data_IF_137191374316
#
_entry.id   IF_137191374316
#
_cell.length_a   1.000
_cell.length_b   1.000
_cell.length_c   1.000
_cell.angle_alpha   90.00
_cell.angle_beta   90.00
_cell.angle_gamma   90.00
#
_symmetry.space_group_name_H-M   'P 1'
#
loop_
_entity.id
_entity.type
_entity.pdbx_description
1 polymer ?
#
# COMPACT_ATOMS: atom_id res chain seq x y z
N UNK A 1 -19.93 6.30 -2.05
CA UNK A 1 -18.69 5.96 -1.34
C UNK A 1 -17.43 5.67 -2.34
N UNK A 2 -18.08 4.67 -3.60
CA UNK A 2 -17.03 4.01 -4.65
C UNK A 2 -15.96 4.91 -5.47
N UNK A 3 -16.50 6.28 -5.75
CA UNK A 3 -16.12 7.14 -6.39
C UNK A 3 -15.40 7.96 -5.98
N UNK A 4 -15.62 8.35 -4.23
CA UNK A 4 -14.75 9.25 -3.48
C UNK A 4 -13.35 8.20 -2.95
N UNK A 5 -13.33 7.18 -2.47
CA UNK A 5 -12.61 6.69 -2.51
C UNK A 5 -11.32 6.59 -3.61
N UNK A 6 -11.61 6.26 -5.27
CA UNK A 6 -11.68 5.91 -6.31
C UNK A 6 -10.55 7.53 -6.51
N UNK A 7 -11.50 8.65 -6.18
CA UNK A 7 -10.79 10.11 -6.52
C UNK A 7 -9.78 10.02 -5.90
N UNK A 8 -9.53 9.53 -4.08
CA UNK A 8 -8.32 9.65 -3.59
C UNK A 8 -7.20 8.56 -4.11
N UNK A 9 -7.49 7.62 -4.64
CA UNK A 9 -6.59 6.70 -4.75
C UNK A 9 -5.73 7.03 -6.17
N UNK A 10 -6.73 7.80 -7.60
CA UNK A 10 -5.89 8.40 -8.68
C UNK A 10 -5.35 9.93 -7.63
N UNK A 11 -5.90 10.70 -6.72
CA UNK A 11 -4.94 11.74 -6.24
C UNK A 11 -3.54 10.81 -5.26
N UNK A 12 -3.65 10.06 -5.11
CA UNK A 12 -1.97 9.11 -4.72
C UNK A 12 -1.48 8.95 -5.73
N UNK A 13 -1.93 8.53 -6.84
CA UNK A 13 -1.28 8.56 -7.71
C UNK A 13 -0.34 9.56 -8.26
N UNK A 14 -1.72 10.57 -8.49
CA UNK A 14 -1.10 12.14 -8.81
C UNK A 14 0.33 12.15 -8.13
N UNK A 15 0.06 12.39 -6.58
CA UNK A 15 1.28 12.52 -5.58
C UNK A 15 2.64 12.04 -5.88
N UNK A 16 2.29 10.15 -6.29
CA UNK A 16 3.46 9.57 -6.47
C UNK A 16 4.50 10.05 -8.07
N UNK A 17 3.70 10.17 -8.76
CA UNK A 17 3.71 10.63 -10.27
C UNK A 17 5.44 11.65 -10.27
N UNK A 18 5.31 13.02 -9.69
CA UNK A 18 6.27 13.57 -9.45
C UNK A 18 7.56 13.36 -9.07
N UNK A 19 7.31 12.32 -8.16
CA UNK A 19 8.59 11.85 -6.92
C UNK A 19 9.06 10.47 -7.26
N UNK A 20 8.83 10.22 -8.55
CA UNK A 20 9.61 8.96 -9.77
C UNK A 20 8.85 9.32 -10.97
N UNK A 21 9.66 10.53 -11.33
CA UNK A 21 9.39 10.92 -12.89
C UNK A 21 9.38 9.85 -14.07
N UNK A 22 10.47 9.24 -14.01
CA UNK A 22 11.15 8.38 -15.00
C UNK A 22 10.48 7.02 -14.83
N UNK A 23 9.50 6.57 -13.61
CA UNK A 23 8.69 5.75 -14.09
C UNK A 23 7.39 5.74 -14.45
N UNK A 24 7.24 4.49 -15.36
CA UNK A 24 5.89 4.46 -16.05
C UNK A 24 5.57 3.18 -15.84
N UNK A 25 4.06 2.87 -16.73
CA UNK A 25 3.90 1.38 -16.94
C UNK A 25 4.75 0.56 -17.98
N UNK A 26 5.33 -0.63 -16.77
CA UNK A 26 5.83 -1.25 -17.73
C UNK A 26 5.06 -2.26 -18.23
N UNK A 27 5.47 -3.56 -19.38
CA UNK A 27 5.33 -4.37 -19.68
C UNK A 27 4.88 -5.75 -18.72
N UNK A 28 3.91 -6.01 -18.85
CA UNK A 28 3.37 -6.96 -17.71
C UNK A 28 2.74 -8.10 -18.09
N UNK A 29 2.09 -9.21 -17.59
CA UNK A 29 0.90 -10.37 -18.12
C UNK A 29 -0.32 -9.56 -16.78
N UNK A 30 -1.82 -10.32 -17.93
CA UNK A 30 -2.86 -10.06 -17.25
C UNK A 30 -2.96 -11.04 -16.49
N UNK A 31 -3.12 -11.03 -15.24
CA UNK A 31 -3.07 -12.12 -13.90
C UNK A 31 -4.57 -12.64 -14.04
N UNK A 32 -5.50 -11.61 -14.25
CA UNK A 32 -6.85 -11.60 -13.84
C UNK A 32 -8.33 -11.84 -15.14
N UNK A 33 -9.49 -12.10 -15.20
CA UNK A 33 -9.83 -11.71 -16.48
C UNK A 33 -10.34 -10.40 -15.87
N UNK A 34 -10.28 -9.40 -17.40
CA UNK A 34 -10.88 -8.24 -17.46
C UNK A 34 -12.15 -8.26 -18.34
N UNK A 35 -13.13 -7.71 -18.34
CA UNK A 35 -14.04 -7.64 -19.76
C UNK A 35 -13.58 -7.56 -21.32
N UNK A 36 -12.58 -7.53 -21.32
CA UNK A 36 -11.85 -6.89 -22.58
C UNK A 36 -10.59 -7.75 -23.12
N UNK A 37 -10.10 -7.99 -22.05
CA UNK A 37 -8.40 -8.98 -21.90
C UNK A 37 -8.50 -10.14 -21.30
N UNK A 38 -8.07 -11.09 -22.18
CA UNK A 38 -7.85 -12.02 -21.61
C UNK A 38 -6.74 -12.34 -20.59
N UNK A 39 -6.95 -13.56 -19.66
CA UNK A 39 -5.66 -13.62 -18.95
C UNK A 39 -4.40 -14.14 -19.73
N UNK A 40 -3.33 -13.98 -19.24
CA UNK A 40 -1.87 -13.90 -20.05
C UNK A 40 -1.84 -12.78 -21.12
N UNK A 41 -2.89 -11.92 -21.83
CA UNK A 41 -2.14 -11.21 -21.80
C UNK A 41 -1.07 -10.32 -22.25
N UNK A 42 -0.16 -9.91 -22.76
CA UNK A 42 1.29 -8.94 -22.50
C UNK A 42 -0.11 -7.29 -22.02
N UNK A 43 0.05 -6.67 -21.86
CA UNK A 43 -0.06 -5.40 -20.83
C UNK A 43 1.01 -4.81 -20.96
N UNK A 44 0.93 -2.82 -21.51
CA UNK A 44 1.62 -2.35 -21.99
C UNK A 44 1.05 -0.94 -21.74
N UNK A 45 1.61 -0.01 -22.08
CA UNK A 45 1.20 1.20 -21.42
C UNK A 45 0.21 1.58 -22.78
N UNK A 46 0.25 1.33 -24.40
CA UNK A 46 -0.73 1.39 -24.98
C UNK A 46 -1.38 0.69 -25.57
N UNK A 47 -1.96 -0.29 -24.79
CA UNK A 47 -3.19 -0.94 -24.42
C UNK A 47 -4.42 -0.09 -24.48
N UNK A 48 -5.50 -0.28 -25.06
CA UNK A 48 -6.66 -0.09 -25.13
C UNK A 48 -7.19 0.45 -23.78
N UNK A 49 -7.98 0.79 -23.05
CA UNK A 49 -8.36 1.08 -21.77
C UNK A 49 -9.73 1.01 -21.85
N UNK A 50 -10.24 0.24 -22.71
CA UNK A 50 -11.89 0.30 -23.09
C UNK A 50 -12.70 -0.33 -21.35
N UNK A 51 -13.92 0.51 -21.39
CA UNK A 51 -14.38 1.14 -22.84
C UNK A 51 -14.24 2.84 -22.89
N UNK A 52 -12.96 3.42 -22.12
CA UNK A 52 -12.37 4.53 -22.05
C UNK A 52 -12.54 4.79 -23.34
N UNK A 53 -12.83 6.49 -24.01
CA UNK A 53 -12.40 6.45 -25.64
C UNK A 53 -12.32 8.37 -25.37
N UNK A 54 -11.20 8.76 -25.74
CA UNK A 54 -11.15 10.39 -26.49
C UNK A 54 -11.85 11.00 -27.54
N UNK A 55 -12.69 9.84 -28.27
CA UNK A 55 -13.20 10.33 -29.67
C UNK A 55 -14.04 8.86 -29.79
N UNK A 56 -14.58 8.79 -30.97
CA UNK A 56 -15.44 7.50 -31.52
C UNK A 56 -14.97 6.15 -31.85
N UNK A 57 -13.75 6.24 -32.46
CA UNK A 57 -12.78 5.65 -32.85
C UNK A 57 -11.21 5.29 -31.72
N UNK A 58 -10.98 6.30 -30.59
CA UNK A 58 -9.71 6.49 -30.15
C UNK A 58 -10.27 6.03 -28.86
N UNK A 59 -9.66 4.94 -28.05
CA UNK A 59 -9.59 4.76 -26.57
C UNK A 59 -8.62 5.54 -25.65
N UNK A 60 -8.98 5.43 -24.62
CA UNK A 60 -7.86 6.19 -23.90
C UNK A 60 -6.73 5.32 -23.83
N UNK A 61 -5.46 5.38 -23.37
CA UNK A 61 -4.04 4.36 -22.93
C UNK A 61 -3.48 5.05 -22.08
N UNK A 62 -2.68 4.21 -21.00
CA UNK A 62 -1.58 4.33 -19.88
C UNK A 62 -1.30 5.93 -20.54
N UNK A 63 -0.53 5.53 -21.51
CA UNK A 63 0.55 7.05 -22.12
C UNK A 63 -0.13 7.96 -22.43
N UNK A 64 -1.41 7.96 -22.46
CA UNK A 64 -2.04 9.46 -22.56
C UNK A 64 -2.75 9.47 -21.48
N UNK A 65 -2.97 8.95 -20.05
CA UNK A 65 -2.96 9.43 -18.51
C UNK A 65 -2.09 9.83 -18.09
N UNK A 66 -0.72 9.90 -18.67
CA UNK A 66 0.95 10.14 -17.68
C UNK A 66 0.56 11.79 -17.24
N UNK A 67 -0.56 12.89 -17.41
CA UNK A 67 -1.21 14.20 -17.29
C UNK A 67 -2.28 14.41 -17.48
N UNK A 68 -2.86 14.58 -15.78
CA UNK A 68 -4.29 14.66 -15.65
C UNK A 68 -4.85 16.10 -16.15
N UNK A 69 -4.04 16.55 -16.75
CA UNK A 69 -4.53 17.81 -17.55
C UNK A 69 -5.12 17.31 -18.60
N UNK A 70 -4.60 16.50 -19.37
CA UNK A 70 -5.14 15.94 -20.50
C UNK A 70 -7.11 15.19 -20.13
N UNK A 71 -7.46 14.59 -19.12
CA UNK A 71 -8.56 14.49 -18.92
C UNK A 71 -9.27 15.76 -18.39
N UNK A 72 -8.48 16.89 -18.18
CA UNK A 72 -9.16 18.42 -17.43
C UNK A 72 -9.17 18.69 -16.46
N UNK A 73 -8.72 17.72 -15.14
CA UNK A 73 -8.38 18.08 -13.91
C UNK A 73 -6.77 18.26 -13.48
N UNK A 74 -6.98 18.96 -11.91
CA UNK A 74 -5.86 18.91 -11.03
C UNK A 74 -5.94 18.34 -9.75
N UNK A 75 -5.09 18.20 -8.99
CA UNK A 75 -5.12 18.31 -7.47
C UNK A 75 -4.68 19.35 -6.65
N UNK A 76 -5.51 20.18 -5.76
CA UNK A 76 -5.03 21.34 -5.00
C UNK A 76 -3.42 21.26 -4.87
N UNK A 77 -2.75 20.49 -4.59
CA UNK A 77 -1.65 20.22 -3.83
C UNK A 77 -0.71 21.16 -5.16
N UNK A 78 -0.79 20.97 -6.71
CA UNK A 78 -0.18 21.35 -7.68
C UNK A 78 -0.47 23.12 -7.91
N UNK A 79 -1.66 23.53 -7.53
CA UNK A 79 -1.89 24.48 -7.86
C UNK A 79 -1.11 25.74 -7.71
N UNK A 80 -0.22 25.49 -6.88
CA UNK A 80 1.49 26.53 -6.75
C UNK A 80 2.61 25.99 -7.57
N UNK A 81 2.27 25.13 -8.31
CA UNK A 81 3.35 24.46 -9.20
C UNK A 81 3.52 24.34 -10.11
N UNK A 82 1.84 24.85 -11.01
CA UNK A 82 2.01 24.71 -12.53
C UNK A 82 2.68 25.16 -13.15
N UNK A 83 3.27 24.54 -14.41
CA UNK A 83 4.64 24.91 -15.28
C UNK A 83 5.97 24.80 -14.80
N UNK A 84 6.29 24.35 -13.46
CA UNK A 84 7.42 24.49 -13.27
C UNK A 84 8.23 23.07 -13.46
N UNK A 85 9.62 22.81 -13.10
CA UNK A 85 10.25 21.93 -13.69
C UNK A 85 10.05 20.69 -12.91
N UNK A 86 10.69 19.44 -13.53
CA UNK A 86 10.29 17.90 -12.33
C UNK A 86 10.58 18.43 -11.26
N UNK A 87 11.69 18.83 -10.66
CA UNK A 87 12.57 19.28 -9.85
C UNK A 87 11.82 20.30 -8.76
N UNK A 88 11.20 21.04 -9.44
CA UNK A 88 10.56 22.01 -8.48
C UNK A 88 9.35 21.41 -8.10
N UNK A 89 8.56 19.88 -9.02
CA UNK A 89 7.12 20.00 -8.56
C UNK A 89 7.59 18.53 -7.31
N UNK A 90 8.85 18.14 -7.34
CA UNK A 90 8.85 16.95 -6.77
C UNK A 90 9.34 17.57 -5.34
N UNK A 91 10.37 18.09 -4.93
CA UNK A 91 10.21 18.83 -3.60
C UNK A 91 9.59 18.97 -2.70
N UNK A 92 8.24 19.94 -3.48
CA UNK A 92 6.92 20.44 -2.26
C UNK A 92 5.99 19.39 -2.35
N UNK A 93 6.16 18.44 -2.79
CA UNK A 93 4.77 17.33 -2.88
C UNK A 93 5.59 16.13 -2.51
N UNK A 94 7.12 15.98 -2.11
CA UNK A 94 7.92 15.02 -1.41
C UNK A 94 7.48 15.77 0.20
N UNK A 95 7.52 17.49 0.25
CA UNK A 95 7.44 18.12 1.38
C UNK A 95 6.14 17.78 2.24
N UNK A 96 5.24 18.07 1.17
CA UNK A 96 3.36 17.41 1.71
C UNK A 96 3.42 16.31 1.99
N UNK A 97 3.81 15.62 1.23
CA UNK A 97 3.87 14.29 1.80
C UNK A 97 4.10 13.37 3.50
N UNK A 98 5.21 13.57 3.38
CA UNK A 98 5.76 13.90 4.83
C UNK A 98 5.38 14.58 5.79
N UNK A 99 4.77 15.82 5.45
CA UNK A 99 3.76 16.98 6.65
C UNK A 99 2.58 15.92 6.86
N UNK A 100 2.21 15.36 5.85
CA UNK A 100 0.55 15.26 5.96
C UNK A 100 0.26 13.49 6.58
N UNK A 101 1.32 12.29 6.01
CA UNK A 101 1.10 11.50 5.88
C UNK A 101 2.41 10.82 6.60
N UNK A 102 3.16 11.89 6.97
CA UNK A 102 4.45 11.17 8.01
C UNK A 102 4.43 10.96 8.95
N UNK A 103 5.46 10.01 9.38
CA UNK A 103 5.38 10.07 11.09
C UNK A 103 5.76 11.52 11.83
N UNK A 104 4.27 11.72 12.91
CA UNK A 104 4.37 12.60 13.35
C UNK A 104 4.96 13.03 14.86
N UNK A 105 5.90 14.03 15.28
CA UNK A 105 6.75 14.46 16.26
C UNK A 105 5.59 14.10 17.43
N UNK A 106 5.77 13.25 18.40
CA UNK A 106 5.27 13.40 19.48
C UNK A 106 5.75 14.68 20.80
N UNK A 107 5.43 15.50 21.01
CA UNK A 107 5.84 16.66 21.92
C UNK A 107 5.60 15.90 23.15
N UNK A 108 7.11 16.07 23.97
CA UNK A 108 7.53 15.49 25.50
C UNK A 108 8.09 13.71 25.41
N UNK A 109 8.12 13.32 24.58
CA UNK A 109 9.04 12.06 24.15
C UNK A 109 10.45 12.49 24.22
N UNK A 110 11.75 11.71 24.65
CA UNK A 110 12.96 12.49 24.40
C UNK A 110 12.90 12.36 22.98
N UNK A 111 14.17 12.89 22.17
CA UNK A 111 13.72 13.44 20.60
C UNK A 111 14.48 12.12 19.98
N UNK A 112 15.44 11.36 20.52
CA UNK A 112 15.93 10.39 19.88
C UNK A 112 14.88 9.57 19.57
N UNK A 113 13.99 8.77 19.88
CA UNK A 113 13.58 7.74 19.96
C UNK A 113 11.74 7.28 18.98
N UNK A 114 11.54 8.95 18.96
CA UNK A 114 9.76 8.99 18.98
C UNK A 114 9.37 9.76 17.23
N UNK A 115 10.59 9.86 16.32
CA UNK A 115 10.42 10.08 15.08
C UNK A 115 10.83 8.43 14.45
N UNK A 116 9.81 7.68 14.39
CA UNK A 116 10.14 6.60 13.61
C UNK A 116 10.03 7.10 11.74
N UNK A 117 9.70 8.18 11.69
CA UNK A 117 9.84 8.62 10.20
C UNK A 117 11.12 9.32 9.76
N UNK A 118 11.73 8.90 8.68
CA UNK A 118 13.14 9.61 7.95
C UNK A 118 12.56 11.35 8.11
N UNK A 119 12.56 11.99 8.74
CA UNK A 119 12.04 13.16 8.62
C UNK A 119 13.36 13.69 7.66
N UNK A 120 13.44 15.00 6.95
CA UNK A 120 14.60 15.70 6.33
C UNK A 120 14.63 16.80 7.07
N UNK A 121 15.17 16.47 8.59
CA UNK A 121 15.56 17.39 9.32
C UNK A 121 17.44 17.13 8.97
N UNK A 122 17.72 18.66 8.35
CA UNK A 122 19.70 18.48 8.64
C UNK A 122 20.37 17.84 9.93
N UNK A 123 20.78 17.03 10.26
CA UNK A 123 21.63 16.31 11.02
C UNK A 123 23.23 16.52 10.94
N UNK A 124 23.64 16.55 11.35
CA UNK A 124 25.41 16.48 11.07
C UNK A 124 25.56 15.17 11.12
N UNK A 125 24.77 14.10 11.87
CA UNK A 125 25.47 12.81 12.18
C UNK A 125 24.81 12.10 10.82
N UNK A 126 25.16 10.71 10.47
CA UNK A 126 24.46 10.05 9.75
C UNK A 126 23.53 9.44 11.22
N UNK A 127 22.04 9.36 10.82
CA UNK A 127 20.88 8.52 11.44
C UNK A 127 20.84 7.06 10.90
N UNK A 128 21.51 5.98 11.30
CA UNK A 128 20.60 5.01 11.22
C UNK A 128 19.36 3.89 12.45
N UNK A 129 18.05 3.77 11.33
CA UNK A 129 17.18 3.11 11.98
C UNK A 129 17.21 1.64 11.30
N UNK A 130 16.59 0.96 11.64
CA UNK A 130 15.78 -0.34 10.86
C UNK A 130 14.33 -0.22 11.24
N UNK A 131 13.97 -0.25 9.48
CA UNK A 131 12.53 -0.23 9.74
C UNK A 131 11.83 -1.60 9.40
N UNK A 132 10.52 -1.68 10.91
CA UNK A 132 10.19 -2.86 11.13
C UNK A 132 8.87 -3.10 10.50
N UNK A 133 9.03 -4.25 9.41
CA UNK A 133 7.41 -4.33 8.64
C UNK A 133 7.04 -5.55 8.65
N UNK A 134 5.63 -6.22 9.35
CA UNK A 134 5.17 -7.30 9.15
C UNK A 134 4.87 -7.54 7.58
N UNK A 135 5.93 -8.90 7.18
CA UNK A 135 5.41 -8.44 5.57
C UNK A 135 4.48 -10.20 5.70
N UNK A 136 3.29 -10.13 5.25
CA UNK A 136 2.87 -11.29 4.36
C UNK A 136 2.78 -11.26 3.11
N UNK A 137 2.57 -13.10 2.60
CA UNK A 137 2.51 -13.02 1.41
C UNK A 137 1.13 -14.30 1.95
N UNK A 138 0.43 -14.34 1.06
CA UNK A 138 -0.34 -15.29 0.99
C UNK A 138 -1.10 -16.08 -0.42
N UNK A 139 -1.85 -16.43 -1.14
CA UNK A 139 -2.09 -17.25 -2.30
C UNK A 139 -3.38 -16.44 -2.44
N UNK A 140 -3.70 -15.62 -3.19
CA UNK A 140 -4.44 -14.67 -3.79
C UNK A 140 -6.35 -15.56 -3.73
N UNK A 141 -5.92 -16.72 -4.40
CA UNK A 141 -7.07 -17.27 -4.84
C UNK A 141 -7.17 -18.45 -4.01
N UNK A 142 -6.63 -18.69 -3.13
CA UNK A 142 -6.82 -19.86 -2.09
C UNK A 142 -8.26 -19.50 -1.11
N UNK A 143 -8.47 -18.51 -0.71
CA UNK A 143 -9.94 -18.20 0.28
C UNK A 143 -10.77 -17.67 -1.29
N UNK A 144 -12.05 -18.27 -1.13
CA UNK A 144 -13.15 -18.25 -1.97
C UNK A 144 -13.64 -17.12 -2.08
N UNK A 145 -13.54 -16.18 -0.97
CA UNK A 145 -14.22 -14.69 -0.08
C UNK A 145 -13.38 -13.80 0.20
N UNK A 146 -13.47 -12.76 -0.09
CA UNK A 146 -13.27 -11.09 0.67
C UNK A 146 -12.87 -11.74 2.33
N UNK A 147 -11.59 -11.15 2.50
CA UNK A 147 -11.06 -12.07 4.12
C UNK A 147 -10.40 -10.84 4.28
N UNK A 148 -9.80 -10.98 5.98
CA UNK A 148 -9.12 -9.71 6.86
C UNK A 148 -8.41 -10.52 7.67
N UNK A 149 -6.44 -10.56 7.46
CA UNK A 149 -6.01 -10.92 8.18
C UNK A 149 -5.33 -9.56 9.02
N UNK A 150 -5.95 -9.66 10.49
CA UNK A 150 -5.76 -8.57 11.66
C UNK A 150 -4.67 -9.08 12.50
N UNK A 151 -3.97 -8.31 12.44
CA UNK A 151 -2.38 -8.16 13.76
C UNK A 151 -2.42 -7.43 14.72
N UNK A 152 -1.68 -7.99 15.88
CA UNK A 152 -2.40 -7.54 17.50
C UNK A 152 -1.71 -7.49 18.31
N UNK A 153 -1.29 -6.98 19.36
CA UNK A 153 0.04 -7.07 20.70
C UNK A 153 -1.44 -7.58 21.40
N UNK A 154 -0.93 -8.55 21.84
CA UNK A 154 -1.81 -9.06 22.95
C UNK A 154 -1.52 -9.84 24.39
N UNK A 155 -0.59 -8.84 25.06
CA UNK A 155 -0.19 -8.78 26.22
C UNK A 155 -0.90 -8.91 27.25
N UNK A 156 -2.50 -8.30 27.44
CA UNK A 156 -3.31 -7.74 28.39
C UNK A 156 -4.22 -9.05 28.38
N UNK A 157 -4.67 -9.12 27.28
CA UNK A 157 -6.10 -10.20 27.61
C UNK A 157 -6.87 -9.05 27.38
N UNK A 158 -6.73 -7.74 26.66
CA UNK A 158 -7.72 -7.16 25.95
C UNK A 158 -8.10 -7.42 24.76
N UNK A 159 -9.47 -6.92 24.59
CA UNK A 159 -9.90 -6.99 23.29
C UNK A 159 -9.02 -6.67 22.17
N UNK A 160 -9.19 -7.41 21.09
CA UNK A 160 -8.07 -7.28 19.75
C UNK A 160 -8.76 -6.44 18.94
N UNK A 161 -9.82 -5.11 19.02
CA UNK A 161 -10.34 -4.11 18.82
C UNK A 161 -9.74 -2.75 19.62
N UNK A 162 -9.19 -3.17 20.94
CA UNK A 162 -8.43 -1.61 21.61
C UNK A 162 -7.55 -1.64 20.55
N UNK A 163 -7.38 -0.02 20.69
CA UNK A 163 -6.81 0.71 19.21
C UNK A 163 -5.30 0.44 20.36
N UNK A 164 -4.62 0.27 20.76
CA UNK A 164 -3.28 0.65 21.88
C UNK A 164 -2.81 -0.68 21.37
N UNK A 165 -3.04 -1.85 20.97
CA UNK A 165 -2.98 -3.48 20.55
C UNK A 165 -3.17 -3.47 19.13
N UNK A 166 -4.30 -3.47 18.54
CA UNK A 166 -4.38 -3.56 17.02
C UNK A 166 -3.02 -2.66 16.20
N UNK A 167 -2.38 -3.55 15.38
CA UNK A 167 -1.35 -3.16 14.74
C UNK A 167 -1.58 -2.79 13.59
N UNK A 168 -2.83 -3.68 12.61
CA UNK A 168 -3.32 -3.29 11.47
C UNK A 168 -3.60 -4.89 10.96
N UNK A 169 -4.40 -4.46 9.64
CA UNK A 169 -5.10 -5.80 9.12
C UNK A 169 -4.50 -5.34 7.09
N UNK A 170 -4.75 -6.80 6.68
CA UNK A 170 -4.49 -7.27 4.76
C UNK A 170 -6.11 -7.50 4.87
N UNK A 171 -6.37 -6.78 3.92
CA UNK A 171 -7.58 -6.90 3.28
C UNK A 171 -7.53 -7.26 2.12
N UNK A 172 -8.47 -8.66 1.72
CA UNK A 172 -8.38 -8.88 -0.02
C UNK A 172 -9.54 -8.52 0.11
N UNK A 173 -9.95 -8.04 -1.40
CA UNK A 173 -11.10 -7.74 -2.19
C UNK A 173 -11.26 -8.65 -3.47
N UNK A 174 -12.22 -9.34 -3.43
CA UNK A 174 -12.61 -10.62 -4.17
C UNK A 174 -14.17 -10.30 -4.69
N UNK A 175 -14.11 -11.07 -5.92
CA UNK A 175 -15.38 -10.80 -6.97
C UNK A 175 -15.85 -12.02 -7.70
N UNK A 176 -14.64 -13.05 -7.46
CA UNK A 176 -14.77 -14.08 -8.53
C UNK A 176 -14.08 -14.92 -8.28
N UNK A 177 -14.67 -16.36 -8.14
CA UNK A 177 -14.07 -17.80 -7.39
C UNK A 177 -13.63 -18.65 -8.34
N UNK A 178 -12.89 -19.60 -7.72
CA UNK A 178 -12.07 -20.78 -9.03
C UNK A 178 -12.97 -21.28 -9.66
N UNK A 179 -14.63 -21.44 -9.07
CA UNK A 179 -15.62 -22.16 -9.64
C UNK A 179 -15.79 -21.52 -11.02
N UNK A 180 -16.27 -19.80 -11.48
CA UNK A 180 -16.84 -19.10 -12.04
C UNK A 180 -15.95 -19.15 -12.97
N UNK A 181 -14.73 -18.67 -12.41
CA UNK A 181 -13.42 -18.29 -12.98
C UNK A 181 -12.38 -19.74 -13.59
N UNK A 182 -12.13 -19.25 -14.91
CA UNK A 182 -11.40 -20.46 -15.26
C UNK A 182 -9.96 -20.37 -15.19
N UNK A 183 -9.22 -18.91 -15.34
CA UNK A 183 -7.95 -19.12 -14.80
C UNK A 183 -7.93 -18.82 -13.49
N UNK A 184 -8.66 -18.47 -12.40
CA UNK A 184 -7.93 -19.17 -11.20
C UNK A 184 -7.71 -20.15 -10.59
N UNK A 185 -7.98 -21.28 -11.63
CA UNK A 185 -7.24 -22.37 -11.53
C UNK A 185 -6.20 -22.68 -12.06
N UNK A 186 -6.00 -21.92 -12.91
CA UNK A 186 -5.00 -22.20 -13.86
C UNK A 186 -3.55 -20.82 -12.69
N UNK A 187 -3.53 -19.93 -12.29
CA UNK A 187 -3.16 -18.84 -11.50
C UNK A 187 -3.35 -18.61 -9.68
N UNK A 188 -3.75 -20.53 -9.60
CA UNK A 188 -3.78 -20.83 -8.02
C UNK A 188 -2.49 -20.61 -7.03
N UNK A 189 -0.89 -20.09 -7.97
CA UNK A 189 -0.05 -20.04 -6.92
C UNK A 189 0.13 -18.58 -7.10
N UNK A 190 -0.76 -17.62 -7.84
CA UNK A 190 -0.54 -15.90 -7.74
C UNK A 190 -0.23 -15.50 -6.14
N UNK A 191 0.57 -15.14 -5.80
CA UNK A 191 1.06 -14.98 -4.62
C UNK A 191 0.51 -13.10 -4.86
N UNK A 192 -0.23 -12.99 -3.39
CA UNK A 192 -0.32 -11.43 -3.40
C UNK A 192 0.03 -10.90 -1.79
N UNK A 193 0.81 -10.15 -1.61
CA UNK A 193 1.57 -9.49 -0.44
C UNK A 193 0.73 -7.99 0.47
N UNK A 194 1.09 -7.99 1.36
CA UNK A 194 0.75 -6.87 2.30
C UNK A 194 1.72 -6.50 3.10
N UNK A 195 1.78 -5.49 3.74
CA UNK A 195 3.01 -5.08 4.54
C UNK A 195 2.01 -4.06 5.97
N UNK A 196 2.61 -4.25 7.17
CA UNK A 196 1.99 -3.44 7.84
C UNK A 196 3.05 -3.15 8.91
N UNK A 197 3.46 -1.80 9.41
CA UNK A 197 4.60 -0.99 9.68
C UNK A 197 4.29 -1.27 11.41
N UNK A 198 5.30 -1.92 12.14
CA UNK A 198 5.74 -2.02 13.40
C UNK A 198 6.44 -0.74 13.86
N UNK A 199 6.86 0.51 13.16
CA UNK A 199 7.88 1.32 13.75
C UNK A 199 7.43 2.78 14.84
N UNK A 200 6.06 2.50 14.73
CA UNK A 200 5.23 3.52 15.52
C UNK A 200 4.93 2.79 16.94
N UNK A 201 5.02 1.58 17.14
CA UNK A 201 4.83 0.82 18.46
C UNK A 201 5.82 0.57 19.30
N UNK A 202 6.86 -0.02 18.04
CA UNK A 202 8.31 -0.46 18.49
C UNK A 202 9.03 1.29 19.27
N UNK A 203 8.59 2.40 18.60
CA UNK A 203 9.35 3.72 19.37
C UNK A 203 8.70 4.07 20.53
N UNK A 204 7.12 3.57 20.22
CA UNK A 204 6.35 4.12 21.83
C UNK A 204 6.72 3.12 22.64
N UNK A 205 7.03 1.93 22.84
CA UNK A 205 6.39 1.21 23.73
C UNK A 205 8.60 0.36 24.32
N UNK A 206 9.27 0.98 23.12
CA UNK A 206 10.04 0.00 23.35
C UNK A 206 11.41 1.18 23.20
N UNK A 207 11.47 1.73 21.91
CA UNK A 207 12.51 3.04 21.78
C UNK A 207 14.06 2.51 21.20
N UNK A 208 13.64 1.29 20.86
CA UNK A 208 15.34 0.90 20.46
C UNK A 208 14.71 0.11 19.20
N UNK A 209 15.33 -0.06 17.86
CA UNK A 209 15.09 -0.53 16.84
C UNK A 209 16.30 -1.99 16.34
N UNK A 210 16.95 -2.08 17.58
CA UNK A 210 17.51 -3.01 17.32
C UNK A 210 17.14 -4.63 17.18
N UNK A 211 17.50 -5.62 16.33
CA UNK A 211 16.89 -7.04 15.98
C UNK A 211 16.43 -7.72 17.73
N UNK A 212 17.55 -7.78 18.60
CA UNK A 212 17.13 -8.47 19.68
C UNK A 212 16.45 -7.97 20.54
N UNK A 213 16.50 -6.40 20.74
CA UNK A 213 15.65 -5.63 21.76
C UNK A 213 14.36 -5.76 20.70
N UNK A 214 14.21 -5.91 19.70
CA UNK A 214 13.11 -5.47 18.79
C UNK A 214 12.00 -7.46 18.99
N UNK A 215 12.85 -8.47 18.60
CA UNK A 215 12.15 -9.94 19.06
C UNK A 215 11.55 -10.21 20.08
N UNK A 216 12.58 -9.27 21.85
CA UNK A 216 11.88 -9.93 22.90
C UNK A 216 11.13 -8.76 23.00
N UNK A 217 10.87 -7.93 22.61
CA UNK A 217 9.63 -6.61 22.38
C UNK A 217 8.36 -7.36 21.82
N UNK A 218 8.23 -8.37 20.95
CA UNK A 218 7.22 -8.35 20.15
C UNK A 218 6.58 -10.08 20.98
N UNK A 219 7.96 -10.71 21.20
CA UNK A 219 7.38 -12.01 21.78
C UNK A 219 6.79 -11.24 23.43
N UNK A 220 7.43 -10.54 24.25
CA UNK A 220 6.98 -10.40 25.33
C UNK A 220 5.45 -9.71 25.12
N UNK A 221 5.13 -9.07 23.81
CA UNK A 221 4.10 -7.94 23.61
C UNK A 221 3.17 -9.51 22.87
N UNK A 222 3.23 -10.72 22.71
CA UNK A 222 2.54 -11.96 22.22
C UNK A 222 1.92 -10.90 20.62
N UNK A 223 2.94 -10.90 20.14
CA UNK A 223 2.31 -10.45 18.52
C UNK A 223 1.38 -11.68 18.06
N UNK A 224 -0.04 -11.39 17.46
CA UNK A 224 -0.72 -12.48 17.23
C UNK A 224 -1.57 -12.31 16.16
N UNK A 225 -2.07 -13.20 15.22
CA UNK A 225 -2.80 -12.57 14.19
C UNK A 225 -4.29 -13.31 14.71
N UNK A 226 -5.69 -13.02 13.42
CA UNK A 226 -6.75 -13.25 13.08
C UNK A 226 -7.36 -13.59 11.87
N UNK A 227 -7.74 -14.30 11.33
CA UNK A 227 -8.07 -14.21 10.03
C UNK A 227 -9.21 -14.68 10.07
N UNK A 228 -10.27 -13.44 9.49
CA UNK A 228 -11.51 -13.59 9.25
C UNK A 228 -12.04 -13.67 7.68
N UNK A 229 -12.98 -14.72 7.56
CA UNK A 229 -12.99 -15.06 6.23
C UNK A 229 -14.59 -15.79 6.29
N UNK A 230 -15.79 -15.51 5.51
CA UNK A 230 -16.88 -15.94 5.04
C UNK A 230 -16.53 -17.81 4.76
N UNK A 231 -15.22 -17.74 4.43
CA UNK A 231 -14.53 -19.57 4.05
C UNK A 231 -14.05 -20.39 5.52
N UNK A 232 -14.96 -21.42 5.32
CA UNK A 232 -14.81 -22.27 6.67
C UNK A 232 -13.07 -23.05 6.22
N UNK A 233 -12.68 -22.84 4.86
CA UNK A 233 -11.19 -23.74 4.76
C UNK A 233 -9.97 -22.32 5.18
N UNK A 234 -9.04 -22.86 6.26
CA UNK A 234 -8.03 -22.48 6.70
C UNK A 234 -7.13 -21.52 5.40
N UNK A 235 -6.18 -20.63 5.50
CA UNK A 235 -5.25 -20.21 4.66
C UNK A 235 -3.92 -21.10 4.88
N UNK A 236 -3.64 -22.30 4.45
CA UNK A 236 -2.27 -22.84 3.99
C UNK A 236 -1.33 -22.45 3.55
N UNK A 237 -1.31 -21.49 2.74
CA UNK A 237 -0.08 -20.65 2.29
C UNK A 237 -0.31 -19.49 3.05
N UNK A 238 0.21 -19.07 3.92
CA UNK A 238 0.67 -17.67 4.57
C UNK A 238 1.55 -17.49 5.43
N UNK A 239 2.59 -16.98 4.60
CA UNK A 239 4.08 -17.15 5.40
C UNK A 239 3.48 -15.68 5.80
N UNK A 240 4.18 -15.55 6.92
CA UNK A 240 4.59 -14.35 7.73
C UNK A 240 5.64 -13.80 8.07
N UNK A 241 6.73 -12.45 7.87
CA UNK A 241 8.38 -12.76 8.53
C UNK A 241 8.47 -11.45 8.53
#
# INVERSE_FOLDING_TARGET
>A
MFWLHRANVDRLLSLWSPTHPDVRVTPGKNLDITMNLATGTNVTQDIPLTPFYTSKDRAWTSANLADTSQPGYSCPEFDKLVGGSKEHIRYPIDDFVDKHYGSRRLPGLAQAVTNPGFTSQVYADELEMLDWVIHVTFRKFELNDSSTILFYLGTDGGDTHQSENYAGTINTFHELTPETCANCKNNKDMAQQGFIHLDQYIARDKGSFEPNAVMEYLKGKKLSRNLFTGDEKPLTFLKVS
#
